data_IF_108875058010
#
_entry.id   IF_108875058010
#
_cell.length_a   1.000
_cell.length_b   1.000
_cell.length_c   1.000
_cell.angle_alpha   90.00
_cell.angle_beta   90.00
_cell.angle_gamma   90.00
#
_symmetry.space_group_name_H-M   'P 1'
#
loop_
_entity.id
_entity.type
_entity.pdbx_description
1 polymer ?
#
# COMPACT_ATOMS: atom_id res chain seq x y z
N UNK A 1 -19.76 2.13 12.19
CA UNK A 1 -18.20 1.65 12.06
C UNK A 1 -17.46 2.60 11.02
N UNK A 2 -16.84 3.71 10.77
CA UNK A 2 -15.84 3.43 9.55
C UNK A 2 -14.61 2.44 9.56
N UNK A 3 -14.88 1.79 8.28
CA UNK A 3 -13.51 1.15 7.94
C UNK A 3 -12.51 2.05 7.58
N UNK A 4 -11.20 1.59 7.60
CA UNK A 4 -10.05 2.31 7.19
C UNK A 4 -9.58 1.06 6.07
N UNK A 5 -9.35 1.65 5.00
CA UNK A 5 -8.05 1.35 4.34
C UNK A 5 -6.88 1.27 3.89
N UNK A 6 -6.03 -0.25 3.77
CA UNK A 6 -4.27 0.43 3.65
C UNK A 6 -4.47 -0.19 2.59
N UNK A 7 -4.10 0.24 1.96
CA UNK A 7 -4.03 -0.12 0.07
C UNK A 7 -2.34 0.07 -0.33
N UNK A 8 -2.05 -0.45 -1.42
CA UNK A 8 -0.94 -0.33 -1.93
C UNK A 8 -1.03 -0.30 -3.70
N UNK A 9 -0.37 0.93 -4.23
CA UNK A 9 -0.54 1.63 -5.56
C UNK A 9 1.01 1.50 -6.63
N UNK A 10 0.71 1.14 -7.64
CA UNK A 10 1.63 0.77 -8.60
C UNK A 10 1.70 2.15 -9.30
N UNK A 11 2.64 3.28 -9.39
CA UNK A 11 3.03 3.96 -10.34
C UNK A 11 3.08 3.86 -12.09
N UNK A 12 3.37 4.39 -12.63
CA UNK A 12 3.98 4.09 -13.98
C UNK A 12 5.13 3.90 -13.84
N UNK A 13 6.26 4.48 -13.09
CA UNK A 13 7.66 4.01 -13.40
C UNK A 13 8.04 2.67 -12.31
N UNK A 14 6.72 1.68 -11.82
CA UNK A 14 6.65 0.61 -11.44
C UNK A 14 7.15 0.70 -10.46
N UNK A 15 7.19 1.94 -9.38
CA UNK A 15 7.39 2.01 -7.92
C UNK A 15 5.98 1.65 -7.20
N UNK A 16 6.36 1.81 -6.03
CA UNK A 16 4.70 1.21 -5.33
C UNK A 16 4.65 2.22 -3.81
N UNK A 17 3.55 2.47 -3.66
CA UNK A 17 3.62 3.52 -2.88
C UNK A 17 2.32 2.60 -1.86
N UNK A 18 2.49 2.92 -0.84
CA UNK A 18 1.55 1.98 0.75
C UNK A 18 0.89 3.27 0.94
N UNK A 19 -0.03 3.45 1.08
CA UNK A 19 -1.01 4.47 2.20
C UNK A 19 -2.60 4.24 3.09
N UNK A 20 -3.26 5.12 3.26
CA UNK A 20 -4.77 4.37 4.16
C UNK A 20 -5.31 5.55 3.92
N UNK A 21 -6.42 5.31 3.92
CA UNK A 21 -8.00 6.24 3.54
C UNK A 21 -9.17 5.80 4.20
N UNK A 22 -10.08 6.79 4.18
CA UNK A 22 -11.41 5.79 4.66
C UNK A 22 -12.26 6.00 3.58
N UNK A 23 -12.16 6.13 2.45
CA UNK A 23 -12.74 6.38 1.48
C UNK A 23 -11.29 5.93 -0.08
N UNK A 24 -11.79 4.59 0.20
CA UNK A 24 -10.43 4.09 -1.20
C UNK A 24 -11.38 4.66 -2.67
N UNK A 25 -12.07 4.27 -3.16
CA UNK A 25 -12.74 5.17 -4.46
C UNK A 25 -12.37 6.28 -4.82
N UNK A 26 -12.73 7.12 -3.71
CA UNK A 26 -12.77 8.49 -3.72
C UNK A 26 -10.79 8.93 -4.08
N UNK A 27 -10.05 8.44 -3.19
CA UNK A 27 -8.86 7.97 -3.20
C UNK A 27 -8.21 7.99 -4.29
N UNK A 28 -8.20 6.68 -4.92
CA UNK A 28 -8.04 6.44 -6.45
C UNK A 28 -8.29 7.39 -7.57
N UNK A 29 -9.61 7.66 -7.09
CA UNK A 29 -10.18 8.88 -8.35
C UNK A 29 -9.17 10.06 -8.16
N UNK A 30 -9.03 10.64 -6.61
CA UNK A 30 -7.96 11.78 -6.46
C UNK A 30 -6.22 11.54 -7.61
N UNK A 31 -5.87 10.48 -6.89
CA UNK A 31 -4.98 10.21 -7.65
C UNK A 31 -4.99 10.21 -9.26
N UNK A 32 -5.59 9.53 -9.67
CA UNK A 32 -5.80 9.13 -10.94
C UNK A 32 -6.04 10.58 -12.12
N UNK A 33 -7.13 11.31 -11.28
CA UNK A 33 -7.80 12.68 -12.20
C UNK A 33 -7.35 13.36 -12.48
N UNK A 34 -5.59 13.94 -11.50
CA UNK A 34 -4.88 15.02 -12.04
C UNK A 34 -5.38 16.05 -11.31
N UNK A 35 -6.29 16.17 -10.46
CA UNK A 35 -7.07 17.44 -10.17
C UNK A 35 -6.41 18.07 -8.91
N UNK A 36 -5.13 17.55 -8.52
CA UNK A 36 -4.20 18.43 -7.90
C UNK A 36 -2.50 18.33 -8.63
N UNK A 37 -2.28 19.14 -9.44
CA UNK A 37 -1.02 19.19 -9.91
C UNK A 37 0.06 19.29 -9.30
N UNK A 38 0.02 20.12 -8.17
CA UNK A 38 1.26 19.75 -7.44
C UNK A 38 1.49 18.63 -6.01
N UNK A 39 0.66 17.84 -6.23
CA UNK A 39 0.44 16.27 -5.88
C UNK A 39 1.28 15.55 -6.01
N UNK A 40 2.24 14.54 -5.41
CA UNK A 40 3.32 13.68 -5.67
C UNK A 40 3.26 13.19 -6.57
N UNK A 41 1.41 12.26 -6.66
CA UNK A 41 1.28 11.29 -7.42
C UNK A 41 0.71 12.42 -8.86
N UNK A 42 0.80 13.30 -8.89
CA UNK A 42 0.58 13.62 -10.32
C UNK A 42 1.14 13.34 -11.54
N UNK A 43 2.73 13.27 -11.52
CA UNK A 43 3.29 12.52 -12.44
C UNK A 43 3.78 11.71 -12.66
N UNK A 44 3.33 10.09 -11.40
CA UNK A 44 3.01 9.19 -11.57
C UNK A 44 1.93 8.13 -12.38
N UNK A 45 0.92 8.96 -12.95
CA UNK A 45 -0.31 8.70 -13.70
C UNK A 45 0.83 7.87 -14.58
N UNK A 46 0.00 6.62 -15.06
CA UNK A 46 -1.50 6.18 -14.71
C UNK A 46 -1.00 5.10 -12.98
N UNK A 47 -2.03 5.24 -12.28
CA UNK A 47 -1.58 4.93 -11.24
C UNK A 47 -2.55 3.70 -10.90
N UNK A 48 -1.99 2.43 -10.62
CA UNK A 48 -3.16 1.34 -10.49
C UNK A 48 -3.22 0.42 -8.81
N UNK A 49 -4.45 -0.20 -8.77
CA UNK A 49 -4.29 -0.17 -7.24
C UNK A 49 -3.99 -1.86 -7.18
N UNK A 50 -3.03 -2.19 -6.84
CA UNK A 50 -2.75 -3.44 -6.71
C UNK A 50 -3.09 -4.29 -5.39
N UNK A 51 -3.26 -3.62 -3.93
CA UNK A 51 -3.46 -4.31 -3.22
C UNK A 51 -4.86 -3.64 -2.49
N UNK A 52 -5.58 -4.01 -1.37
CA UNK A 52 -6.08 -3.47 -0.54
C UNK A 52 -6.71 -4.15 0.88
N UNK A 53 -6.99 -3.46 2.02
CA UNK A 53 -7.43 -4.44 2.82
C UNK A 53 -8.02 -3.44 3.64
N UNK A 54 -9.10 -3.69 4.42
CA UNK A 54 -9.61 -2.92 5.44
C UNK A 54 -9.85 -3.22 7.13
N UNK A 55 -9.66 -2.50 7.97
CA UNK A 55 -9.96 -2.46 9.29
C UNK A 55 -11.35 -1.75 9.68
N UNK A 56 -11.71 -2.05 11.29
CA UNK A 56 -12.38 -1.33 11.47
C UNK A 56 -11.73 -0.77 12.95
N UNK A 57 -10.76 -0.94 13.54
CA UNK A 57 -9.77 -0.41 14.44
C UNK A 57 -8.61 0.54 13.61
N UNK A 58 -8.79 1.81 13.44
CA UNK A 58 -7.67 2.67 13.25
C UNK A 58 -6.36 2.90 13.13
N UNK A 59 -6.34 2.31 14.35
CA UNK A 59 -4.84 1.94 15.30
C UNK A 59 -4.15 0.14 14.01
N UNK A 60 -4.82 -0.76 14.14
CA UNK A 60 -4.85 -1.73 13.12
C UNK A 60 -4.43 -1.28 11.97
N UNK A 61 -4.83 0.19 11.36
CA UNK A 61 -4.57 0.64 9.40
C UNK A 61 -3.03 1.05 9.92
N UNK A 62 -3.08 1.95 11.50
CA UNK A 62 -1.93 2.86 10.81
C UNK A 62 -0.52 2.29 11.45
N UNK A 63 -0.83 1.06 12.15
CA UNK A 63 0.17 -0.11 12.72
C UNK A 63 0.73 -1.16 11.24
N UNK A 64 -0.41 -1.62 10.79
CA UNK A 64 -0.27 -2.20 9.34
C UNK A 64 0.53 -1.06 8.13
N UNK A 65 -0.01 -0.10 8.25
CA UNK A 65 0.70 0.72 6.78
C UNK A 65 2.12 0.82 7.27
N UNK A 66 2.40 1.42 8.67
CA UNK A 66 3.96 1.29 8.99
C UNK A 66 4.27 0.32 8.95
N UNK A 67 4.10 -1.48 8.99
CA UNK A 67 5.20 -2.05 8.41
C UNK A 67 5.24 -2.04 7.53
N UNK A 68 4.66 -2.41 6.56
CA UNK A 68 4.29 -2.49 4.91
C UNK A 68 5.08 -1.51 4.75
N UNK A 69 4.68 -0.20 4.90
CA UNK A 69 6.15 0.77 4.33
C UNK A 69 7.51 0.60 4.83
N UNK A 70 7.96 -0.22 5.81
CA UNK A 70 9.63 -0.74 5.66
C UNK A 70 10.00 -1.69 5.04
N UNK A 71 8.67 -2.84 4.41
CA UNK A 71 9.01 -3.49 3.47
C UNK A 71 9.78 -3.83 2.27
N UNK A 72 10.37 -4.53 1.76
CA UNK A 72 11.12 -4.26 0.58
C UNK A 72 10.23 -4.48 -0.55
N UNK A 73 10.89 -4.09 -1.42
CA UNK A 73 9.87 -3.89 -2.68
C UNK A 73 9.31 -5.81 -2.63
N UNK A 74 10.37 -7.36 -2.84
CA UNK A 74 9.96 -8.16 -2.84
C UNK A 74 8.92 -8.59 -1.86
N UNK A 75 8.82 -8.29 -0.96
CA UNK A 75 7.92 -8.26 0.24
C UNK A 75 6.65 -8.13 -0.48
N UNK A 76 6.45 -6.52 -0.45
CA UNK A 76 5.24 -6.15 -1.22
C UNK A 76 4.65 -7.24 -2.48
N UNK A 77 5.60 -7.38 -3.60
CA UNK A 77 5.31 -8.30 -4.38
C UNK A 77 4.49 -9.35 -3.96
N UNK A 78 4.93 -9.92 -2.90
CA UNK A 78 4.53 -11.63 -2.23
C UNK A 78 3.15 -11.08 -1.98
N UNK A 79 2.69 -9.92 -1.40
CA UNK A 79 1.75 -10.21 -1.11
C UNK A 79 0.62 -9.31 -1.71
N UNK A 80 1.00 -8.88 -2.81
CA UNK A 80 0.15 -8.34 -3.98
C UNK A 80 -0.49 -9.23 -4.74
N UNK A 81 0.48 -10.52 -4.70
CA UNK A 81 0.57 -12.01 -6.08
C UNK A 81 0.29 -12.88 -4.61
N UNK A 82 -0.71 -12.22 -3.50
CA UNK A 82 -1.11 -13.93 -2.70
C UNK A 82 -0.33 -14.59 -1.98
N UNK A 83 0.94 -14.29 -2.56
CA UNK A 83 2.05 -15.55 -1.71
C UNK A 83 2.10 -15.36 -0.58
N UNK A 84 1.44 -15.70 0.23
CA UNK A 84 1.39 -15.42 1.72
C UNK A 84 2.46 -16.16 2.65
N UNK A 85 2.43 -17.18 2.18
CA UNK A 85 2.91 -18.73 2.79
C UNK A 85 4.49 -17.86 2.39
N UNK A 86 4.93 -17.07 1.42
CA UNK A 86 6.56 -16.56 1.46
C UNK A 86 7.22 -15.27 2.11
N UNK A 87 5.72 -14.83 2.92
CA UNK A 87 5.82 -13.84 3.95
C UNK A 87 6.77 -14.31 5.31
N UNK A 88 6.65 -15.48 5.98
CA UNK A 88 7.24 -15.75 6.90
C UNK A 88 8.59 -15.90 6.65
N UNK A 89 9.19 -16.22 5.55
CA UNK A 89 10.43 -16.48 5.24
C UNK A 89 11.30 -14.86 4.83
N UNK A 90 10.55 -14.22 4.28
CA UNK A 90 11.04 -12.88 4.42
C UNK A 90 10.92 -12.35 5.50
N UNK A 91 9.95 -12.20 6.03
CA UNK A 91 9.92 -12.10 7.56
C UNK A 91 11.50 -12.29 8.47
N UNK A 92 11.76 -14.06 8.33
CA UNK A 92 12.56 -14.12 8.87
C UNK A 92 13.60 -13.63 8.53
N UNK A 93 14.30 -13.95 7.44
CA UNK A 93 15.48 -12.68 6.97
C UNK A 93 15.19 -11.49 7.54
N UNK A 94 14.39 -10.77 7.80
CA UNK A 94 14.87 -9.20 9.09
C UNK A 94 14.76 -9.76 10.52
N UNK A 95 14.11 -10.53 10.87
CA UNK A 95 14.61 -11.03 12.06
C UNK A 95 16.28 -11.12 12.58
N UNK A 96 16.84 -12.51 11.36
CA UNK A 96 17.78 -12.76 11.69
C UNK A 96 18.66 -11.70 11.47
N UNK A 97 18.78 -10.28 11.12
CA UNK A 97 19.61 -8.96 10.89
C UNK A 97 19.92 -8.41 12.23
N UNK A 98 18.73 -8.59 13.21
CA UNK A 98 18.81 -8.41 14.29
C UNK A 98 20.59 -8.70 15.12
#
# INVERSE_FOLDING_TARGET
MQESFLYILRFCDGSYYTGMTNNLNRRLYEHNSGLNPKSYTFNKRPIELMYYTSFTNIYDTINREKQIKSWSKAKKEALIDGRIEDLPNLAKKDFEKK
#
